data_IF_622596523679
#
_entry.id   IF_622596523679
#
_cell.length_a   1.000
_cell.length_b   1.000
_cell.length_c   1.000
_cell.angle_alpha   90.00
_cell.angle_beta   90.00
_cell.angle_gamma   90.00
#
_symmetry.space_group_name_H-M   'P 1'
#
loop_
_entity.id
_entity.type
_entity.pdbx_description
1 polymer ?
#
# COMPACT_ATOMS: atom_id res chain seq x y z
N UNK A 1 34.73 -2.87 6.16
CA UNK A 1 33.71 -3.10 4.86
C UNK A 1 32.72 -2.30 4.65
N UNK A 2 33.48 -0.97 3.92
CA UNK A 2 32.49 0.19 3.82
C UNK A 2 31.03 -0.07 2.23
N UNK A 3 30.10 0.20 3.19
CA UNK A 3 29.27 -0.21 2.29
C UNK A 3 28.94 1.63 1.80
N UNK A 4 28.89 1.46 0.38
CA UNK A 4 28.17 2.54 -0.52
C UNK A 4 27.07 2.90 -0.05
N UNK A 5 27.01 4.38 -0.33
CA UNK A 5 25.68 5.17 0.11
C UNK A 5 24.29 4.68 -1.17
N UNK A 6 24.98 4.72 -2.46
CA UNK A 6 24.14 4.09 -3.31
C UNK A 6 23.66 2.54 -2.80
N UNK A 7 24.18 1.68 -2.28
CA UNK A 7 24.03 0.11 -1.99
C UNK A 7 23.25 0.63 -1.07
N UNK A 8 22.95 1.12 -0.17
CA UNK A 8 22.31 1.32 0.93
C UNK A 8 21.02 1.92 0.87
N UNK A 9 20.82 3.22 -0.13
CA UNK A 9 19.88 3.63 -0.75
C UNK A 9 18.17 3.39 -1.50
N UNK A 10 19.79 2.34 -2.78
CA UNK A 10 19.10 2.25 -3.63
C UNK A 10 18.69 0.74 -3.66
N UNK A 11 19.77 0.06 -3.60
CA UNK A 11 20.20 -1.47 -3.72
C UNK A 11 19.08 -2.94 -3.00
N UNK A 12 19.81 -1.93 -1.32
CA UNK A 12 19.20 -2.42 -0.16
C UNK A 12 17.66 -2.49 -0.50
N UNK A 13 16.51 -1.85 -0.40
CA UNK A 13 15.12 -1.60 -0.32
C UNK A 13 14.30 -2.07 -2.03
N UNK A 14 15.30 -2.47 -2.59
CA UNK A 14 14.96 -3.02 -4.23
C UNK A 14 15.41 -4.48 -3.52
N UNK A 15 15.99 -4.90 -3.39
CA UNK A 15 16.63 -6.46 -2.86
C UNK A 15 15.90 -6.71 -1.85
N UNK A 16 15.00 -5.99 -0.48
CA UNK A 16 14.20 -6.17 0.66
C UNK A 16 12.61 -6.30 -0.15
N UNK A 17 12.36 -5.56 -0.91
CA UNK A 17 11.52 -5.57 -1.81
C UNK A 17 10.99 -6.61 -2.47
N UNK A 18 11.99 -7.27 -3.07
CA UNK A 18 12.10 -8.50 -4.02
C UNK A 18 11.76 -9.88 -2.87
N UNK A 19 12.25 -10.13 -1.66
CA UNK A 19 12.04 -10.76 -0.70
C UNK A 19 10.77 -10.60 -0.51
N UNK A 20 10.45 -9.49 -0.12
CA UNK A 20 8.84 -9.17 0.83
C UNK A 20 7.92 -9.47 -0.44
N UNK A 21 8.08 -9.85 -1.99
CA UNK A 21 7.86 -9.79 -3.36
C UNK A 21 7.42 -11.70 -3.44
N UNK A 22 8.73 -12.26 -2.80
CA UNK A 22 8.31 -14.12 -3.03
C UNK A 22 7.51 -14.70 -2.63
N UNK A 23 6.70 -15.65 -3.14
CA UNK A 23 5.47 -15.86 -2.62
C UNK A 23 6.04 -17.30 -1.43
N UNK A 24 6.31 -16.79 -0.13
CA UNK A 24 6.45 -18.09 0.67
C UNK A 24 5.56 -19.13 0.85
N UNK A 25 5.34 -20.39 -0.17
CA UNK A 25 4.13 -20.96 0.31
C UNK A 25 5.22 -21.97 0.89
N UNK A 26 5.29 -22.22 1.99
CA UNK A 26 5.77 -23.12 2.75
C UNK A 26 5.79 -24.41 2.55
N UNK A 27 5.93 -25.36 1.75
CA UNK A 27 6.24 -26.79 0.95
C UNK A 27 6.11 -27.69 1.97
N UNK A 28 6.02 -27.31 3.09
CA UNK A 28 6.08 -27.81 4.44
C UNK A 28 5.02 -29.04 5.11
N UNK A 29 3.52 -28.26 4.69
CA UNK A 29 2.61 -28.87 5.53
C UNK A 29 1.84 -29.54 4.76
N UNK A 30 2.20 -30.64 4.36
CA UNK A 30 1.21 -31.46 3.14
C UNK A 30 0.80 -33.06 3.37
N UNK A 31 0.16 -32.80 4.29
CA UNK A 31 -1.04 -33.58 5.24
C UNK A 31 -2.34 -33.28 4.63
N UNK A 32 -3.16 -34.11 3.89
CA UNK A 32 -4.37 -33.66 2.97
C UNK A 32 -4.81 -32.98 1.86
N UNK A 33 -4.07 -33.07 0.74
CA UNK A 33 -3.86 -32.17 -0.57
C UNK A 33 -4.18 -32.80 -1.57
N UNK A 34 -5.35 -32.26 -2.53
CA UNK A 34 -5.88 -32.61 -3.13
C UNK A 34 -4.76 -32.82 -4.57
N UNK A 35 -4.31 -31.96 -4.71
CA UNK A 35 -3.14 -31.97 -5.70
C UNK A 35 -1.06 -32.21 -5.24
N UNK A 36 -0.38 -31.84 -5.85
CA UNK A 36 0.78 -31.64 -5.64
C UNK A 36 1.45 -30.26 -4.65
N UNK A 37 2.43 -30.15 -4.29
CA UNK A 37 2.86 -28.57 -3.65
C UNK A 37 2.98 -27.56 -4.78
N UNK A 38 4.09 -27.84 -5.38
CA UNK A 38 4.22 -27.52 -6.66
C UNK A 38 3.54 -27.14 -7.55
N UNK A 39 2.36 -28.07 -7.84
CA UNK A 39 1.14 -27.10 -9.04
C UNK A 39 0.39 -26.28 -7.87
N UNK A 40 0.13 -26.74 -6.61
CA UNK A 40 -0.53 -25.74 -5.79
C UNK A 40 -0.18 -24.56 -5.66
N UNK A 41 1.24 -24.55 -5.29
CA UNK A 41 2.06 -22.99 -5.32
C UNK A 41 1.66 -22.39 -6.56
N UNK A 42 1.72 -22.72 -7.79
CA UNK A 42 1.93 -22.72 -9.16
C UNK A 42 0.27 -21.72 -9.37
N UNK A 43 -0.28 -22.51 -9.60
CA UNK A 43 -1.64 -22.14 -8.95
C UNK A 43 -2.53 -20.94 -8.30
N UNK A 44 -2.25 -20.94 -7.00
CA UNK A 44 -2.50 -20.00 -5.99
C UNK A 44 -1.23 -18.69 -7.18
N UNK A 45 -0.13 -18.71 -7.33
CA UNK A 45 0.41 -17.50 -7.49
C UNK A 45 0.10 -17.31 -9.17
N UNK A 46 -0.86 -18.07 -9.69
CA UNK A 46 -2.07 -17.88 -11.14
C UNK A 46 -3.24 -17.23 -10.71
N UNK A 47 -3.60 -17.51 -9.56
CA UNK A 47 -4.82 -16.73 -9.21
C UNK A 47 -5.32 -15.29 -8.76
N UNK A 48 -3.40 -15.01 -8.02
CA UNK A 48 -3.29 -13.81 -7.99
C UNK A 48 -2.51 -13.22 -8.81
N UNK A 49 -2.59 -13.76 -10.49
CA UNK A 49 -2.14 -12.87 -11.42
C UNK A 49 -0.76 -12.47 -11.44
N UNK A 50 -0.26 -13.43 -10.71
CA UNK A 50 1.51 -13.29 -10.96
C UNK A 50 1.85 -13.86 -12.17
N UNK A 51 2.48 -13.58 -13.34
CA UNK A 51 2.92 -13.43 -14.67
C UNK A 51 2.04 -13.34 -15.50
N UNK A 52 1.01 -12.63 -15.27
CA UNK A 52 -0.18 -11.86 -16.09
C UNK A 52 0.86 -10.54 -16.45
N UNK A 53 0.88 -10.68 -17.71
CA UNK A 53 0.77 -9.69 -18.71
C UNK A 53 0.34 -8.03 -18.30
N UNK A 54 1.32 -6.86 -17.89
CA UNK A 54 0.33 -5.84 -17.39
C UNK A 54 -0.71 -5.27 -18.51
N UNK A 55 0.22 -5.27 -19.66
CA UNK A 55 -1.14 -4.85 -20.99
C UNK A 55 -2.33 -5.52 -20.69
N UNK A 56 -2.65 -7.06 -19.80
CA UNK A 56 -3.69 -7.50 -19.96
C UNK A 56 -4.38 -7.40 -18.70
N UNK A 57 -3.72 -6.68 -17.80
CA UNK A 57 -4.42 -5.79 -16.25
C UNK A 57 -5.01 -4.83 -16.63
N UNK A 58 -4.10 -3.99 -17.23
CA UNK A 58 -4.45 -2.61 -17.96
C UNK A 58 -4.54 -2.52 -19.12
N UNK A 59 -6.24 -2.63 -19.33
CA UNK A 59 -6.01 -2.31 -20.98
C UNK A 59 -5.84 -1.22 -21.73
N UNK A 60 -6.23 0.21 -21.54
CA UNK A 60 -5.55 1.30 -21.60
C UNK A 60 -4.62 1.97 -20.85
N UNK A 61 -4.12 2.72 -21.14
CA UNK A 61 -2.83 3.51 -20.60
C UNK A 61 -4.03 4.86 -19.83
N UNK A 62 -4.99 5.47 -20.54
CA UNK A 62 -5.85 6.21 -20.06
C UNK A 62 -6.51 5.92 -18.55
N UNK A 63 -7.04 4.70 -18.56
CA UNK A 63 -7.65 4.22 -17.11
C UNK A 63 -6.62 4.34 -16.08
N UNK A 64 -5.11 4.34 -16.55
CA UNK A 64 -4.40 4.47 -15.43
C UNK A 64 -3.32 5.94 -15.81
N UNK A 65 -3.65 7.09 -15.32
CA UNK A 65 -2.93 8.33 -15.26
C UNK A 65 -2.25 8.20 -14.56
N UNK A 66 -1.11 9.24 -14.82
CA UNK A 66 0.19 10.03 -13.64
C UNK A 66 -0.43 10.51 -12.39
N UNK A 67 0.06 10.11 -11.64
CA UNK A 67 -0.33 10.17 -9.95
C UNK A 67 -1.94 10.05 -9.72
N UNK A 68 -2.28 8.38 -10.38
CA UNK A 68 -3.60 8.30 -10.00
C UNK A 68 -4.08 7.09 -9.29
N UNK A 69 -5.08 6.63 -8.53
CA UNK A 69 -4.94 5.12 -7.94
C UNK A 69 -6.35 5.13 -8.59
N UNK A 70 -6.62 3.71 -8.51
CA UNK A 70 -7.43 2.80 -9.14
C UNK A 70 -8.12 1.78 -8.61
N UNK A 71 -9.01 1.96 -7.71
CA UNK A 71 -10.12 0.66 -6.95
C UNK A 71 -10.53 -0.36 -7.76
N UNK A 72 -10.52 -1.69 -7.33
CA UNK A 72 -10.93 -2.67 -8.33
C UNK A 72 -11.44 -3.98 -7.48
N UNK A 73 -12.43 -4.96 -7.72
CA UNK A 73 -12.76 -6.16 -7.37
C UNK A 73 -12.18 -6.67 -8.12
N UNK A 74 -11.81 -8.00 -7.81
CA UNK A 74 -11.51 -9.07 -8.49
C UNK A 74 -12.46 -10.38 -8.82
N UNK A 75 -13.05 -10.64 -10.25
CA UNK A 75 -14.07 -11.31 -10.21
C UNK A 75 -13.36 -12.69 -10.33
N UNK A 76 -13.94 -13.67 -9.14
CA UNK A 76 -13.09 -14.95 -8.63
C UNK A 76 -13.58 -15.97 -9.80
N UNK A 77 -14.94 -15.41 -10.35
CA UNK A 77 -15.40 -16.59 -11.53
C UNK A 77 -13.99 -16.41 -12.66
N UNK A 78 -13.61 -15.42 -13.07
CA UNK A 78 -12.51 -15.43 -14.08
C UNK A 78 -10.83 -15.82 -13.82
N UNK A 79 -10.47 -15.78 -12.42
CA UNK A 79 -9.22 -16.19 -11.92
C UNK A 79 -9.73 -18.15 -11.98
N UNK A 80 -11.28 -17.87 -11.46
CA UNK A 80 -11.46 -19.84 -11.47
C UNK A 80 -11.07 -20.24 -13.13
N UNK A 81 -11.68 -19.59 -14.09
CA UNK A 81 -11.76 -19.67 -15.60
C UNK A 81 -10.41 -19.57 -16.12
N UNK A 82 -9.25 -18.82 -15.33
CA UNK A 82 -8.42 -18.88 -15.77
C UNK A 82 -7.41 -20.45 -15.16
N UNK A 83 -7.46 -20.68 -13.91
CA UNK A 83 -7.04 -22.11 -13.26
C UNK A 83 -7.57 -23.36 -13.94
N UNK A 84 -8.92 -23.26 -14.59
CA UNK A 84 -9.42 -24.44 -15.24
C UNK A 84 -9.07 -24.33 -16.64
N UNK A 85 -8.49 -22.94 -17.06
CA UNK A 85 -7.90 -23.20 -19.25
C UNK A 85 -6.60 -23.88 -18.41
N UNK A 86 -5.96 -23.40 -17.62
CA UNK A 86 -4.44 -24.10 -17.33
C UNK A 86 -4.81 -25.40 -16.92
N UNK A 87 -5.95 -26.03 -16.13
CA UNK A 87 -5.40 -27.06 -15.77
C UNK A 87 -6.18 -28.07 -17.12
N UNK A 88 -6.72 -27.55 -17.84
CA UNK A 88 -7.56 -28.47 -19.41
C UNK A 88 -6.34 -28.66 -20.07
N UNK A 89 -4.76 -28.08 -20.30
CA UNK A 89 -3.75 -28.74 -20.99
C UNK A 89 -3.39 -29.96 -21.11
N UNK A 90 -3.58 -30.31 -20.04
CA UNK A 90 -3.42 -31.93 -19.12
C UNK A 90 -4.14 -32.77 -19.68
N UNK A 91 -6.02 -32.49 -20.38
CA UNK A 91 -7.08 -33.27 -20.36
C UNK A 91 -6.85 -33.57 -22.28
N UNK A 92 -6.39 -35.22 -22.50
CA UNK A 92 -6.38 -35.07 -23.83
C UNK A 92 -7.59 -36.19 -24.06
N UNK A 93 -8.14 -36.85 -22.80
CA UNK A 93 -9.22 -38.03 -23.22
C UNK A 93 -10.30 -37.14 -22.75
N UNK A 94 -11.91 -37.72 -23.25
CA UNK A 94 -12.88 -37.59 -22.19
C UNK A 94 -13.40 -37.81 -20.53
N UNK A 95 -12.20 -38.82 -20.67
CA UNK A 95 -12.22 -39.44 -19.27
C UNK A 95 -11.06 -38.64 -18.59
N UNK A 96 -10.37 -38.43 -18.94
CA UNK A 96 -9.39 -37.13 -18.14
C UNK A 96 -9.69 -35.96 -17.98
N UNK A 97 -11.31 -35.33 -18.45
CA UNK A 97 -12.01 -34.40 -18.31
C UNK A 97 -13.02 -34.22 -17.42
N UNK A 98 -13.68 -35.56 -17.46
CA UNK A 98 -14.25 -36.22 -16.61
C UNK A 98 -14.19 -36.25 -15.17
N UNK A 99 -12.61 -36.87 -15.03
CA UNK A 99 -11.71 -37.13 -13.77
C UNK A 99 -11.06 -35.90 -13.09
N UNK A 100 -10.67 -34.60 -14.11
CA UNK A 100 -10.85 -33.40 -13.39
C UNK A 100 -12.31 -32.75 -13.17
N UNK A 101 -13.10 -32.43 -14.01
CA UNK A 101 -14.34 -32.15 -13.33
C UNK A 101 -14.65 -32.68 -12.04
N UNK A 102 -14.44 -33.70 -11.48
CA UNK A 102 -14.99 -34.47 -10.33
C UNK A 102 -13.96 -34.46 -9.48
N UNK A 103 -12.61 -33.61 -9.45
CA UNK A 103 -11.73 -33.41 -8.80
C UNK A 103 -11.98 -31.61 -8.60
N UNK A 104 -12.25 -31.00 -9.48
CA UNK A 104 -12.06 -29.42 -9.43
C UNK A 104 -12.92 -29.28 -8.12
N UNK A 105 -13.71 -29.16 -7.85
CA UNK A 105 -14.13 -28.33 -6.20
C UNK A 105 -13.16 -29.02 -5.19
N UNK A 106 -12.74 -29.98 -5.07
CA UNK A 106 -11.65 -30.06 -4.15
C UNK A 106 -10.42 -29.15 -4.41
N UNK A 107 -10.08 -28.88 -5.49
CA UNK A 107 -8.81 -28.19 -6.43
C UNK A 107 -9.15 -26.83 -5.42
N UNK A 108 -10.45 -25.94 -6.07
CA UNK A 108 -11.11 -25.02 -5.95
C UNK A 108 -10.82 -24.46 -4.25
N UNK A 109 -11.34 -25.39 -3.33
CA UNK A 109 -11.77 -25.39 -1.78
C UNK A 109 -9.99 -24.99 -0.96
N UNK A 110 -8.93 -26.89 -2.14
CA UNK A 110 -7.42 -25.82 -1.47
C UNK A 110 -6.84 -24.76 -2.09
N UNK A 111 -7.09 -24.10 -3.22
CA UNK A 111 -6.73 -23.05 -3.62
C UNK A 111 -7.14 -21.56 -3.28
N UNK A 112 -8.77 -21.82 -2.40
CA UNK A 112 -9.23 -21.13 -1.45
C UNK A 112 -8.43 -20.50 -0.15
N UNK A 113 -7.94 -21.65 0.53
CA UNK A 113 -7.40 -21.67 1.54
C UNK A 113 -6.18 -20.84 1.74
N UNK A 114 -5.14 -21.71 0.50
CA UNK A 114 -3.67 -21.22 0.01
C UNK A 114 -3.97 -20.47 -0.28
N UNK A 115 -4.36 -19.54 -0.56
CA UNK A 115 -4.04 -17.68 -1.41
C UNK A 115 -4.42 -16.84 0.00
N UNK A 116 -5.05 -17.65 1.09
CA UNK A 116 -4.65 -16.50 2.28
C UNK A 116 -3.52 -16.88 3.12
N UNK A 117 -2.67 -17.71 2.89
CA UNK A 117 -1.55 -18.27 3.53
C UNK A 117 0.37 -17.76 2.51
N UNK A 118 -0.25 -16.99 1.86
CA UNK A 118 0.64 -16.48 0.89
C UNK A 118 1.77 -16.11 1.43
N UNK A 119 1.22 -14.63 1.95
CA UNK A 119 1.93 -14.02 2.84
C UNK A 119 1.98 -14.30 4.20
N UNK A 120 1.56 -15.66 4.68
CA UNK A 120 1.75 -15.89 6.18
C UNK A 120 3.38 -15.92 6.46
N UNK A 121 3.31 -15.75 7.78
CA UNK A 121 4.74 -15.71 7.94
C UNK A 121 5.35 -17.33 8.44
N UNK A 122 6.56 -17.73 8.21
CA UNK A 122 6.88 -19.10 8.41
C UNK A 122 6.39 -19.11 9.90
N UNK A 123 6.07 -20.68 10.23
CA UNK A 123 5.67 -21.10 11.52
C UNK A 123 4.52 -20.50 12.32
N UNK A 124 4.04 -19.70 11.91
CA UNK A 124 2.29 -18.92 11.89
C UNK A 124 1.29 -20.13 11.78
N UNK A 125 0.35 -20.20 12.84
CA UNK A 125 -0.57 -20.93 12.38
C UNK A 125 -1.36 -21.03 11.16
N UNK A 126 -1.86 -21.93 10.26
CA UNK A 126 -2.51 -21.41 8.64
C UNK A 126 -4.05 -20.77 9.54
N UNK A 127 -4.24 -19.71 8.44
CA UNK A 127 -5.48 -19.11 8.39
C UNK A 127 -6.79 -19.91 7.63
N UNK A 128 -7.73 -20.56 8.14
CA UNK A 128 -9.07 -20.63 8.11
C UNK A 128 -9.52 -19.71 7.77
N UNK A 129 -11.29 -20.20 7.02
CA UNK A 129 -11.90 -19.42 6.49
C UNK A 129 -12.02 -19.47 4.93
N UNK A 130 -13.32 -19.42 4.27
CA UNK A 130 -13.53 -19.04 2.60
C UNK A 130 -13.16 -17.71 2.50
N UNK A 131 -12.04 -17.38 1.59
CA UNK A 131 -12.03 -16.00 0.91
C UNK A 131 -13.03 -15.44 0.61
N UNK A 132 -13.61 -13.90 1.05
CA UNK A 132 -14.71 -13.29 0.83
C UNK A 132 -14.74 -12.67 -1.09
N UNK A 133 -14.85 -11.23 -0.53
CA UNK A 133 -14.50 -10.67 -2.10
C UNK A 133 -12.96 -10.11 -2.01
N UNK A 134 -12.70 -10.60 -2.71
CA UNK A 134 -11.03 -9.62 -2.80
C UNK A 134 -11.16 -8.45 -3.89
N UNK A 135 -10.27 -7.57 -3.05
CA UNK A 135 -10.55 -5.98 -3.33
C UNK A 135 -9.31 -5.61 -4.10
N UNK A 136 -9.00 -4.49 -4.64
CA UNK A 136 -6.97 -4.23 -4.83
C UNK A 136 -7.36 -2.77 -5.40
N UNK A 137 -5.95 -2.35 -5.52
CA UNK A 137 -5.69 -1.16 -6.48
C UNK A 137 -4.07 -1.16 -6.97
N UNK A 138 -4.66 -0.53 -8.29
CA UNK A 138 -3.43 -0.38 -9.03
C UNK A 138 -3.00 1.60 -8.67
N UNK A 139 -1.85 1.86 -8.43
CA UNK A 139 -1.26 2.88 -8.66
C UNK A 139 -0.55 3.60 -8.71
N UNK A 140 -0.59 4.56 -9.85
CA UNK A 140 0.65 4.94 -10.72
C UNK A 140 1.43 6.55 -9.94
N UNK A 141 2.42 6.44 -9.20
CA UNK A 141 2.93 7.60 -9.01
C UNK A 141 4.33 7.73 -8.95
N UNK A 142 4.88 8.74 -8.74
CA UNK A 142 6.40 8.88 -8.70
C UNK A 142 6.95 8.78 -7.08
N UNK A 143 5.86 8.89 -6.60
CA UNK A 143 5.94 8.11 -5.12
C UNK A 143 6.50 6.33 -4.82
N UNK A 144 5.84 5.88 -5.66
CA UNK A 144 6.08 4.47 -5.95
C UNK A 144 7.64 4.12 -6.54
N UNK A 145 8.03 5.51 -7.13
CA UNK A 145 9.37 5.61 -7.86
C UNK A 145 10.41 5.63 -6.66
N UNK A 146 9.96 6.84 -6.22
CA UNK A 146 10.44 7.28 -5.22
C UNK A 146 11.03 6.22 -3.98
N UNK A 147 10.21 5.31 -3.48
CA UNK A 147 10.36 4.77 -2.30
C UNK A 147 9.66 3.26 -2.76
N UNK A 148 10.68 2.74 -3.26
CA UNK A 148 10.11 1.04 -3.66
C UNK A 148 9.47 -0.05 -2.90
N UNK A 149 10.01 0.33 -1.41
CA UNK A 149 9.65 -0.08 -0.33
C UNK A 149 8.54 0.49 0.39
N UNK A 150 7.48 0.60 -0.58
CA UNK A 150 6.37 1.58 -0.05
C UNK A 150 5.44 0.29 0.86
N UNK A 151 5.04 0.29 1.95
CA UNK A 151 4.46 -0.68 2.68
C UNK A 151 2.54 0.07 3.01
N UNK A 152 2.03 -1.11 2.38
CA UNK A 152 0.50 -0.77 2.23
C UNK A 152 0.09 -1.72 3.67
N UNK A 153 -0.81 -0.85 4.34
CA UNK A 153 -1.92 -1.26 5.22
C UNK A 153 -3.56 -1.60 5.19
N UNK A 154 -4.02 -1.85 5.09
CA UNK A 154 -5.74 -2.34 4.75
C UNK A 154 -6.19 -2.50 5.97
N UNK A 155 -7.20 -1.52 6.58
CA UNK A 155 -8.36 -2.28 7.80
C UNK A 155 -9.84 -2.40 7.14
N UNK A 156 -10.92 -3.48 7.88
CA UNK A 156 -12.10 -2.94 7.84
C UNK A 156 -12.41 -2.49 8.69
N UNK A 157 -11.90 -1.68 9.26
CA UNK A 157 -12.82 -0.22 10.36
C UNK A 157 -11.54 0.70 10.44
N UNK A 158 -11.88 2.11 10.37
CA UNK A 158 -11.05 3.01 10.28
C UNK A 158 -10.91 2.94 11.94
N UNK A 159 -9.13 2.80 12.34
CA UNK A 159 -8.88 3.18 13.40
C UNK A 159 -8.81 4.46 13.96
N UNK A 160 -9.42 4.24 14.95
CA UNK A 160 -9.50 5.80 15.91
C UNK A 160 -8.23 6.14 16.15
N UNK A 161 -6.72 5.31 16.68
CA UNK A 161 -5.46 5.58 17.02
C UNK A 161 -4.58 6.65 15.84
N UNK A 162 -3.96 7.30 16.88
CA UNK A 162 -3.50 8.23 16.40
C UNK A 162 -2.35 7.94 14.86
N UNK A 163 -1.93 8.70 13.91
CA UNK A 163 -1.43 8.51 12.83
C UNK A 163 0.06 7.61 13.69
N UNK A 164 0.82 7.82 14.16
CA UNK A 164 1.68 7.30 15.00
C UNK A 164 1.77 5.90 15.34
N UNK A 165 0.47 5.01 16.00
CA UNK A 165 -0.09 3.96 16.07
C UNK A 165 0.55 2.56 15.68
N UNK A 166 0.99 2.07 15.87
CA UNK A 166 1.69 0.31 15.48
C UNK A 166 0.29 -0.80 15.63
N UNK A 167 0.17 -0.94 14.42
CA UNK A 167 -0.33 -2.28 14.22
C UNK A 167 0.11 -3.40 14.34
N UNK A 168 -0.40 -4.29 14.69
CA UNK A 168 0.65 -5.73 14.77
C UNK A 168 0.01 -6.26 12.99
N UNK A 169 0.70 -7.71 12.60
CA UNK A 169 0.23 -8.16 11.72
C UNK A 169 -0.82 -9.02 12.25
N UNK A 170 -1.17 -9.52 12.94
CA UNK A 170 -2.71 -10.21 13.77
C UNK A 170 -3.26 -9.27 14.54
N UNK A 171 -3.54 -8.14 13.93
CA UNK A 171 -4.53 -7.16 14.08
C UNK A 171 -5.72 -7.39 13.98
N UNK A 172 -6.73 -8.03 14.57
CA UNK A 172 -8.18 -8.46 13.88
C UNK A 172 -8.77 -7.33 13.14
N UNK A 173 -8.71 -5.82 13.28
CA UNK A 173 -9.30 -5.05 11.90
C UNK A 173 -8.34 -5.44 10.80
N UNK A 174 -6.88 -6.00 10.98
CA UNK A 174 -6.19 -5.74 9.51
C UNK A 174 -6.57 -6.36 8.60
N UNK A 175 -7.21 -6.14 7.27
CA UNK A 175 -7.35 -7.28 5.95
C UNK A 175 -5.90 -7.28 5.45
N UNK A 176 -5.54 -8.27 5.10
CA UNK A 176 -4.77 -9.48 5.12
C UNK A 176 -4.33 -9.01 2.99
N UNK A 177 -2.97 -8.66 3.01
CA UNK A 177 -2.89 -8.24 1.87
C UNK A 177 -2.26 -10.00 0.82
N UNK A 178 -2.93 -9.80 -0.06
CA UNK A 178 -2.89 -10.91 -0.70
C UNK A 178 -1.57 -11.14 -1.63
N UNK A 179 -1.40 -10.06 -2.56
CA UNK A 179 -0.60 -9.58 -3.63
C UNK A 179 -0.08 -7.98 -3.42
N UNK A 180 1.14 -8.11 -3.16
CA UNK A 180 2.19 -6.70 -3.09
C UNK A 180 2.99 -6.32 -4.12
N UNK A 181 2.81 -5.53 -5.51
CA UNK A 181 4.19 -6.17 -6.07
C UNK A 181 4.10 -4.57 -6.85
N UNK A 182 5.60 -4.25 -7.39
CA UNK A 182 5.95 -3.57 -8.05
C UNK A 182 5.86 -3.72 -9.69
N UNK A 183 5.03 -3.61 -10.22
CA UNK A 183 4.78 -4.22 -11.49
C UNK A 183 5.96 -3.29 -12.82
N UNK A 184 5.52 -1.88 -12.37
CA UNK A 184 6.97 -1.60 -12.85
C UNK A 184 7.16 0.01 -12.07
N UNK A 185 8.72 0.14 -12.62
CA UNK A 185 9.15 1.46 -11.55
C UNK A 185 8.27 2.73 -10.80
N UNK A 186 7.07 3.27 -11.45
CA UNK A 186 6.41 4.08 -10.70
C UNK A 186 4.60 3.26 -10.37
N UNK A 187 4.58 2.18 -10.71
CA UNK A 187 3.53 1.64 -10.92
C UNK A 187 2.79 0.60 -9.79
N UNK A 188 2.36 0.39 -9.08
CA UNK A 188 2.19 -0.51 -7.45
C UNK A 188 0.76 -1.42 -7.54
N UNK A 189 1.15 -2.61 -7.63
CA UNK A 189 0.15 -3.40 -7.81
C UNK A 189 -0.87 -4.25 -6.32
N UNK A 190 -1.79 -3.55 -6.17
CA UNK A 190 -2.21 -4.92 -4.35
C UNK A 190 -3.50 -5.51 -4.59
N UNK A 191 -3.47 -6.75 -4.00
CA UNK A 191 -4.51 -7.20 -3.76
C UNK A 191 -4.87 -7.63 -2.11
N UNK A 192 -6.10 -7.42 -2.33
CA UNK A 192 -6.74 -7.26 -0.90
C UNK A 192 -7.48 -8.68 -0.43
N UNK A 193 -7.69 -9.54 0.71
CA UNK A 193 -8.79 -10.57 0.80
C UNK A 193 -9.62 -9.62 1.38
N UNK A 194 -10.53 -9.81 1.17
CA UNK A 194 -11.81 -8.86 2.10
C UNK A 194 -12.29 -6.86 0.97
N UNK A 195 -12.86 -6.44 1.62
CA UNK A 195 -13.25 -4.76 1.40
C UNK A 195 -12.78 -3.94 2.56
N UNK A 196 -11.71 -3.03 1.71
CA UNK A 196 -11.12 -2.40 3.20
C UNK A 196 -12.08 -1.02 3.14
N UNK A 197 -12.19 -0.89 4.48
CA UNK A 197 -12.92 0.87 4.81
C UNK A 197 -11.40 1.85 4.76
N UNK A 198 -10.77 1.48 4.96
CA UNK A 198 -9.47 2.24 5.18
C UNK A 198 -8.23 1.46 4.73
N UNK A 199 -7.26 2.62 3.72
CA UNK A 199 -5.83 1.82 3.56
C UNK A 199 -5.14 2.91 3.66
N UNK A 200 -3.57 2.55 3.95
CA UNK A 200 -2.72 3.11 4.64
C UNK A 200 -1.70 3.12 3.56
N UNK A 201 -0.87 3.90 2.97
CA UNK A 201 0.02 3.69 2.38
C UNK A 201 1.05 4.52 3.07
N UNK A 202 2.69 3.78 3.46
CA UNK A 202 3.50 4.51 4.66
C UNK A 202 4.78 4.35 3.75
N UNK A 203 5.41 5.32 3.46
CA UNK A 203 6.55 5.37 3.49
C UNK A 203 7.78 3.97 4.03
N UNK A 204 8.25 3.15 3.54
CA UNK A 204 9.34 2.43 4.32
C UNK A 204 9.81 2.86 5.36
N UNK A 205 9.77 1.57 6.41
CA UNK A 205 10.09 2.57 8.03
C UNK A 205 11.33 2.46 8.62
N UNK A 206 12.32 2.24 7.80
CA UNK A 206 13.74 2.31 7.42
C UNK A 206 14.64 3.71 7.37
N UNK A 207 13.61 4.38 7.06
CA UNK A 207 13.96 6.10 6.63
C UNK A 207 14.17 6.79 7.82
N UNK A 208 14.45 7.55 8.47
CA UNK A 208 14.17 8.27 9.64
C UNK A 208 14.22 9.63 8.51
N UNK A 209 13.29 10.15 8.27
CA UNK A 209 13.33 11.80 7.75
C UNK A 209 13.48 12.94 9.07
N UNK A 210 14.34 13.70 8.28
CA UNK A 210 15.24 14.86 9.20
C UNK A 210 14.60 15.83 8.71
N UNK A 211 13.97 16.98 9.58
CA UNK A 211 13.79 18.69 9.04
C UNK A 211 12.28 18.61 9.73
N UNK A 212 11.57 19.40 8.43
CA UNK A 212 10.37 20.19 8.51
C UNK A 212 9.90 20.30 7.02
N UNK A 213 8.57 20.20 7.30
CA UNK A 213 7.46 20.12 5.91
C UNK A 213 7.27 21.55 5.45
N UNK A 214 7.92 21.95 4.59
CA UNK A 214 7.53 23.44 4.10
C UNK A 214 6.25 23.56 3.93
N UNK A 215 5.70 24.70 3.50
CA UNK A 215 4.31 24.78 3.00
C UNK A 215 5.23 26.11 2.24
N UNK A 216 5.28 25.89 0.97
CA UNK A 216 5.10 27.66 -0.10
C UNK A 216 4.19 28.52 -0.58
N UNK A 217 4.07 29.30 0.29
CA UNK A 217 2.87 30.40 0.04
C UNK A 217 3.50 31.36 -1.45
N UNK A 218 2.53 32.15 -1.72
CA UNK A 218 2.90 33.08 -2.95
C UNK A 218 3.76 34.36 -1.60
N UNK A 219 4.24 34.57 -0.50
CA UNK A 219 4.61 35.22 0.37
C UNK A 219 6.14 34.67 1.37
N UNK A 220 6.02 33.33 1.07
CA UNK A 220 7.50 32.82 1.99
C UNK A 220 7.55 31.44 2.22
N UNK A 221 8.14 30.59 2.79
CA UNK A 221 8.32 29.27 3.49
C UNK A 221 7.63 29.20 4.86
N UNK A 222 6.55 28.40 5.10
CA UNK A 222 6.27 28.48 6.88
C UNK A 222 6.23 26.70 7.14
N UNK A 223 6.42 26.05 7.89
CA UNK A 223 6.66 25.09 8.66
C UNK A 223 6.75 24.89 10.20
N UNK A 224 6.31 23.81 10.61
CA UNK A 224 5.95 23.99 12.23
C UNK A 224 6.39 22.28 12.35
N UNK A 225 7.02 22.38 13.93
CA UNK A 225 7.26 21.15 15.04
C UNK A 225 6.45 20.61 15.43
N UNK A 226 5.88 19.61 16.07
CA UNK A 226 4.88 18.94 17.10
C UNK A 226 6.23 19.06 17.70
N UNK A 227 6.14 19.54 18.94
CA UNK A 227 7.18 19.73 20.19
C UNK A 227 7.30 17.58 20.98
N UNK A 228 8.49 17.09 21.03
CA UNK A 228 8.77 15.48 21.93
C UNK A 228 9.14 16.14 23.30
N UNK A 229 8.91 15.63 23.80
CA UNK A 229 9.82 14.77 25.08
C UNK A 229 11.02 14.65 25.29
N UNK A 230 11.82 14.85 25.79
CA UNK A 230 13.22 14.46 25.76
C UNK A 230 13.32 13.08 26.31
N UNK A 231 12.85 13.29 27.23
CA UNK A 231 12.81 11.68 28.17
C UNK A 231 12.11 10.70 27.86
N UNK A 232 10.88 10.53 27.37
CA UNK A 232 9.84 9.50 26.86
C UNK A 232 10.33 9.27 25.29
N UNK A 233 10.56 10.63 24.26
CA UNK A 233 10.78 10.73 23.07
C UNK A 233 8.96 10.49 22.15
N UNK A 234 7.65 10.82 23.22
CA UNK A 234 7.00 10.95 22.72
C UNK A 234 6.44 12.66 22.47
N UNK A 235 5.18 12.79 22.03
CA UNK A 235 4.69 14.32 21.09
C UNK A 235 3.88 14.61 22.56
N UNK A 236 4.71 16.04 22.85
CA UNK A 236 4.02 16.38 24.16
C UNK A 236 2.60 16.72 23.17
N UNK A 237 1.57 17.20 24.21
CA UNK A 237 0.26 16.90 23.87
C UNK A 237 -0.20 18.76 23.94
N UNK A 238 0.83 19.15 22.96
CA UNK A 238 0.82 20.94 22.90
C UNK A 238 0.36 21.77 21.38
N UNK A 239 0.49 22.92 21.32
CA UNK A 239 0.17 22.92 19.73
C UNK A 239 1.66 23.09 19.22
N UNK A 240 1.48 23.10 17.79
CA UNK A 240 3.39 22.68 16.77
C UNK A 240 3.67 24.26 17.17
N UNK A 241 4.81 24.15 17.57
CA UNK A 241 5.81 25.36 16.95
C UNK A 241 6.20 25.52 16.13
N UNK A 242 5.88 26.99 15.33
CA UNK A 242 6.98 27.41 14.15
C UNK A 242 8.24 27.35 13.70
N UNK A 243 8.44 26.75 12.94
CA UNK A 243 9.86 26.75 12.37
C UNK A 243 10.06 28.13 11.67
N UNK A 244 10.99 29.17 11.97
CA UNK A 244 11.24 30.50 11.19
C UNK A 244 12.13 29.85 10.40
N UNK A 245 12.17 30.86 9.47
CA UNK A 245 13.20 30.89 8.43
C UNK A 245 13.78 31.91 8.40
N UNK A 246 15.60 32.19 8.30
CA UNK A 246 16.44 33.22 8.29
C UNK A 246 15.91 34.15 7.26
N UNK A 247 15.67 35.38 7.42
CA UNK A 247 15.41 36.30 6.28
C UNK A 247 16.47 36.94 5.25
N UNK A 248 17.56 36.21 5.15
CA UNK A 248 18.95 36.29 4.49
C UNK A 248 18.34 36.72 2.85
N UNK A 249 19.06 37.58 2.10
CA UNK A 249 18.37 37.58 0.62
C UNK A 249 19.68 36.47 -0.37
N UNK A 250 18.43 35.38 -0.66
CA UNK A 250 19.14 34.11 -1.01
C UNK A 250 19.13 33.27 -0.28
N UNK A 251 19.07 33.23 0.86
CA UNK A 251 19.09 32.07 1.75
C UNK A 251 17.97 31.62 2.05
N UNK A 252 16.81 31.29 1.31
CA UNK A 252 15.47 30.55 1.34
C UNK A 252 15.70 29.11 1.68
N UNK A 253 15.09 29.05 3.01
CA UNK A 253 15.52 27.10 3.64
C UNK A 253 16.24 26.96 5.09
N UNK A 254 17.29 27.85 4.78
CA UNK A 254 17.79 28.34 6.67
C UNK A 254 17.24 28.02 7.83
N UNK A 255 16.99 27.03 8.71
CA UNK A 255 16.09 27.40 10.12
C UNK A 255 16.72 28.71 11.16
N UNK A 256 16.25 29.02 11.32
CA UNK A 256 16.66 30.25 12.59
C UNK A 256 16.40 29.52 13.53
N UNK A 257 17.69 28.61 14.14
CA UNK A 257 17.82 27.96 14.99
C UNK A 257 17.54 28.72 16.26
N UNK A 258 18.29 29.80 16.49
CA UNK A 258 18.33 30.43 17.77
C UNK A 258 16.47 30.98 18.04
N UNK A 259 15.70 31.19 17.22
CA UNK A 259 14.20 31.21 17.26
C UNK A 259 13.58 30.11 17.98
N UNK A 260 14.06 29.06 17.01
CA UNK A 260 13.15 27.55 17.70
C UNK A 260 13.89 27.25 19.06
N UNK A 261 15.07 27.50 19.34
CA UNK A 261 15.58 27.14 20.74
C UNK A 261 14.62 27.98 21.93
N UNK A 262 14.31 29.34 21.30
CA UNK A 262 13.26 30.19 22.38
C UNK A 262 11.79 29.64 22.48
N UNK A 263 11.51 29.35 21.27
CA UNK A 263 10.02 28.79 21.30
C UNK A 263 9.72 27.23 22.30
N UNK A 264 10.80 26.48 21.53
CA UNK A 264 10.75 24.98 22.68
C UNK A 264 11.14 25.11 24.47
N UNK A 265 11.78 26.21 24.39
CA UNK A 265 12.04 26.89 25.80
C UNK A 265 11.11 26.76 26.36
N UNK A 266 9.97 27.51 26.24
CA UNK A 266 8.28 27.84 27.07
C UNK A 266 7.70 26.45 26.77
N UNK A 267 8.26 25.50 26.31
CA UNK A 267 7.57 23.98 26.11
C UNK A 267 7.69 23.45 27.45
N UNK A 268 7.51 22.80 28.53
CA UNK A 268 8.11 22.25 29.54
C UNK A 268 8.39 20.52 28.62
N UNK A 269 9.71 20.03 28.89
CA UNK A 269 9.65 18.79 28.67
C UNK A 269 10.42 18.73 27.53
N UNK A 270 10.74 19.52 26.80
CA UNK A 270 11.17 19.69 25.32
C UNK A 270 13.40 19.10 25.67
N UNK A 271 13.41 19.92 26.82
CA UNK A 271 15.06 19.89 26.73
C UNK A 271 15.44 21.42 26.63
N UNK A 272 14.87 21.71 26.20
CA UNK A 272 15.45 23.17 25.14
C UNK A 272 15.73 23.92 26.51
N UNK A 273 15.17 24.34 27.69
CA UNK A 273 15.36 24.77 28.74
C UNK A 273 16.54 25.39 29.13
N UNK A 274 17.26 24.74 29.32
CA UNK A 274 18.95 24.48 29.80
C UNK A 274 20.08 24.97 28.74
N UNK A 275 19.12 25.13 27.51
CA UNK A 275 19.68 25.18 26.11
C UNK A 275 19.68 24.75 25.03
N UNK A 276 19.35 24.47 23.77
CA UNK A 276 19.49 22.96 22.83
C UNK A 276 20.37 22.24 22.10
N UNK A 277 20.77 21.44 22.97
CA UNK A 277 21.56 20.74 22.41
C UNK A 277 21.44 19.90 20.58
N UNK A 278 22.68 19.87 20.32
CA UNK A 278 22.40 19.03 18.99
C UNK A 278 21.44 17.76 18.88
N UNK A 279 21.79 16.76 19.79
CA UNK A 279 20.98 15.49 19.87
C UNK A 279 19.44 16.02 20.29
N UNK A 280 19.04 16.98 20.72
CA UNK A 280 17.57 17.21 21.50
C UNK A 280 16.80 18.47 20.26
N UNK A 281 17.94 19.42 19.29
CA UNK A 281 17.71 19.43 18.33
C UNK A 281 17.24 18.36 17.30
N UNK A 282 18.35 17.31 17.38
CA UNK A 282 18.09 16.49 16.26
C UNK A 282 16.75 15.65 16.34
N UNK A 283 15.99 15.55 18.02
CA UNK A 283 15.04 14.54 18.26
C UNK A 283 14.01 15.36 18.19
N UNK A 284 13.67 17.00 18.01
CA UNK A 284 13.00 17.87 17.81
C UNK A 284 12.39 17.43 16.32
N UNK A 285 13.78 17.26 14.85
CA UNK A 285 13.47 17.56 13.76
C UNK A 285 13.44 15.97 13.18
N UNK A 286 13.01 14.84 14.15
CA UNK A 286 13.58 13.65 13.26
C UNK A 286 11.63 13.34 13.11
N UNK A 287 11.42 13.37 11.58
CA UNK A 287 9.87 12.82 11.39
C UNK A 287 9.69 11.14 10.84
N UNK A 288 8.45 11.11 11.75
CA UNK A 288 8.01 9.36 11.05
C UNK A 288 8.09 9.26 9.77
N UNK A 289 7.87 8.08 8.60
CA UNK A 289 7.63 8.06 7.31
C UNK A 289 6.05 8.57 7.30
N UNK A 290 6.33 9.57 5.87
CA UNK A 290 4.65 9.70 5.84
C UNK A 290 4.14 8.65 5.76
N UNK A 291 2.45 8.62 5.74
CA UNK A 291 1.29 8.17 5.75
C UNK A 291 0.59 8.87 4.87
N UNK A 292 -0.01 8.36 3.41
CA UNK A 292 -1.08 8.22 3.19
C UNK A 292 -2.18 7.80 3.73
N UNK A 293 -3.41 8.19 4.17
CA UNK A 293 -4.62 7.36 4.04
C UNK A 293 -5.76 7.67 3.21
N UNK A 294 -6.45 6.64 2.51
CA UNK A 294 -7.39 6.25 2.01
C UNK A 294 -8.41 5.51 2.48
N UNK A 295 -9.77 6.94 2.75
CA UNK A 295 -10.41 6.11 4.10
C UNK A 295 -12.15 7.35 3.25
N UNK A 296 -13.12 6.73 3.85
CA UNK A 296 -14.15 7.02 3.56
C UNK A 296 -14.27 8.67 4.26
N UNK A 297 -13.76 9.87 4.02
CA UNK A 297 -13.86 10.81 4.69
C UNK A 297 -15.94 11.39 4.95
N UNK A 298 -16.21 10.51 6.18
CA UNK A 298 -17.44 11.70 6.48
C UNK A 298 -17.56 13.12 6.56
N UNK A 299 -16.33 13.95 6.05
CA UNK A 299 -16.34 15.42 5.93
C UNK A 299 -17.02 15.36 4.47
N UNK A 300 -16.21 14.68 3.60
CA UNK A 300 -16.49 14.96 2.19
C UNK A 300 -17.94 14.64 1.25
N UNK A 301 -18.11 16.17 1.00
CA UNK A 301 -19.89 15.42 -0.14
C UNK A 301 -19.98 14.83 -1.50
N UNK A 302 -20.16 13.60 -1.47
CA UNK A 302 -19.70 12.48 -2.21
C UNK A 302 -20.30 13.26 -4.04
N UNK A 303 -21.06 14.28 -3.70
CA UNK A 303 -21.55 14.68 -5.23
C UNK A 303 -20.55 14.80 -5.95
N UNK A 304 -19.16 15.04 -5.91
CA UNK A 304 -17.62 15.43 -6.24
C UNK A 304 -17.28 14.56 -7.35
N UNK A 305 -16.98 13.55 -6.83
CA UNK A 305 -16.03 12.76 -7.03
C UNK A 305 -16.13 11.74 -8.04
N UNK A 306 -17.29 10.77 -8.71
CA UNK A 306 -17.65 10.29 -9.49
C UNK A 306 -18.61 10.54 -10.50
N UNK A 307 -18.46 11.51 -11.63
CA UNK A 307 -19.25 11.84 -12.84
C UNK A 307 -18.79 10.88 -14.14
N UNK A 308 -19.60 9.90 -13.83
CA UNK A 308 -19.32 8.85 -14.96
C UNK A 308 -20.52 9.92 -16.30
N UNK A 309 -20.01 10.24 -17.02
CA UNK A 309 -20.51 10.70 -18.14
C UNK A 309 -20.44 9.48 -18.97
N UNK A 310 -21.62 9.05 -18.98
CA UNK A 310 -22.64 8.42 -20.04
C UNK A 310 -23.02 8.80 -20.75
N UNK A 311 -22.36 9.68 -21.95
CA UNK A 311 -23.22 10.00 -23.38
C UNK A 311 -24.03 9.26 -24.08
N UNK A 312 -25.32 8.94 -24.14
CA UNK A 312 -26.14 8.00 -25.30
C UNK A 312 -26.11 9.08 -26.21
N UNK A 313 -25.44 8.71 -27.33
CA UNK A 313 -25.74 9.32 -28.74
C UNK A 313 -27.25 8.37 -29.21
N UNK A 314 -28.08 9.31 -29.15
CA UNK A 314 -29.61 9.18 -29.74
C UNK A 314 -29.20 9.10 -31.39
N UNK A 315 -28.75 7.67 -31.65
CA UNK A 315 -29.21 7.56 -33.33
C UNK A 315 -30.78 7.24 -33.77
N UNK A 316 -31.58 7.76 -35.03
CA UNK A 316 -32.54 7.73 -35.25
C UNK A 316 -33.93 8.06 -34.72
N UNK A 317 -34.63 8.93 -35.48
CA UNK A 317 -35.50 8.31 -36.17
C UNK A 317 -35.43 9.20 -37.77
N UNK A 318 -34.64 8.93 -38.73
CA UNK A 318 -35.26 9.64 -40.29
C UNK A 318 -36.39 9.22 -40.58
N UNK A 319 -37.51 9.60 -41.28
CA UNK A 319 -38.65 9.11 -41.53
C UNK A 319 -40.03 9.80 -40.95
N UNK A 320 -41.40 9.93 -41.12
CA UNK A 320 -41.60 10.63 -42.89
C UNK A 320 -41.97 11.57 -43.04
N UNK A 321 -41.75 13.00 -43.55
CA UNK A 321 -43.06 13.52 -44.14
C UNK A 321 -43.78 13.18 -45.81
N UNK A 322 -44.99 12.94 -45.46
CA UNK A 322 -45.49 12.82 -46.24
C UNK A 322 -47.33 12.96 -46.31
N UNK A 323 -48.33 13.76 -47.02
CA UNK A 323 -49.53 13.30 -46.71
C UNK A 323 -50.28 14.75 -45.99
#
# INVERSE_FOLDING_TARGET
MQLHTTTLIHDLPLTLASQVAEPLIAAVDDEDTAMPADLRSWLVSLRLLNGVPFANLVADTELLPMESIRWFYLDRRWTDALVQGALSVGTVTTDDRVDLSAAYPAIRAELDTEERNVRRLAGTARFGGQVGAVSGFILRSAAVAGWPGLHVRAFSVDPDEADDARYADDDPRRLRLLRLERLAPGVLFCLIDGIPEVVHLEEPRQGVQFGVDMEIDGSGATAVVPPRDRDSFEYLNEDPVPVMFRSLPGASGVIDIEQLEKDLAELHGTGAQDSLDSAEYALQMIRFPWRQVWGDDESAQYASVFKATVSYINWATIAHDGG
#
